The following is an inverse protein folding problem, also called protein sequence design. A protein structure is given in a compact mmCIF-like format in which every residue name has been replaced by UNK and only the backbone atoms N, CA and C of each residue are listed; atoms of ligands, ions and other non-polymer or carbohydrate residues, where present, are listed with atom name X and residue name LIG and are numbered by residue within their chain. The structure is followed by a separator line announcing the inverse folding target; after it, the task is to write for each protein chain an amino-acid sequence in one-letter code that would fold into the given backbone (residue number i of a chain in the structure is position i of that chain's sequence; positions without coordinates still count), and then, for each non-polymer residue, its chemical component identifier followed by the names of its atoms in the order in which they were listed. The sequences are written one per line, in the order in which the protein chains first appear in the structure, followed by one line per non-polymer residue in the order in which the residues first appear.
data_IF_759702581730
#
_entry.id   IF_759702581730
#
_cell.length_a   1.000
_cell.length_b   1.000
_cell.length_c   1.000
_cell.angle_alpha   90.00
_cell.angle_beta   90.00
_cell.angle_gamma   90.00
#
_symmetry.space_group_name_H-M   'P 1'
#
loop_
_entity.id
_entity.type
_entity.pdbx_description
1 polymer ?
#
# COMPACT_ATOMS: atom_id res chain seq x y z
N UNK A 1 17.49 -1.79 -29.00
CA UNK A 1 17.14 -0.91 -29.57
C UNK A 1 18.47 -0.20 -30.47
N UNK A 2 18.01 0.42 -31.51
CA UNK A 2 19.64 0.70 -32.19
C UNK A 2 19.46 2.25 -31.92
N UNK A 3 21.05 2.81 -31.95
CA UNK A 3 21.17 4.29 -31.25
C UNK A 3 20.50 4.93 -32.81
N UNK A 4 20.48 6.17 -31.83
CA UNK A 4 20.01 7.15 -32.89
C UNK A 4 20.92 8.63 -32.63
N UNK A 5 21.77 9.53 -33.26
CA UNK A 5 22.53 10.36 -33.29
C UNK A 5 22.82 10.27 -31.53
N UNK A 6 23.90 8.51 -31.58
CA UNK A 6 24.70 8.04 -30.35
C UNK A 6 23.96 7.96 -29.08
N UNK A 7 22.58 8.13 -29.46
CA UNK A 7 21.73 8.12 -27.74
C UNK A 7 20.98 6.93 -28.47
N UNK A 8 20.54 6.61 -27.03
CA UNK A 8 19.57 5.31 -27.03
C UNK A 8 18.72 5.49 -25.63
N UNK A 9 17.43 5.49 -25.78
CA UNK A 9 16.65 5.47 -24.70
C UNK A 9 15.86 4.54 -24.31
N UNK A 10 15.67 4.39 -22.89
CA UNK A 10 14.80 2.58 -22.44
C UNK A 10 13.88 3.56 -21.36
N UNK A 11 12.71 3.41 -22.13
CA UNK A 11 11.83 3.93 -20.88
C UNK A 11 10.94 2.74 -20.42
N UNK A 12 10.74 3.26 -19.24
CA UNK A 12 9.83 2.41 -18.27
C UNK A 12 8.53 2.90 -17.85
N UNK A 13 7.67 3.09 -18.70
CA UNK A 13 6.20 4.30 -18.66
C UNK A 13 5.69 3.77 -16.86
N UNK A 14 5.91 2.47 -16.61
CA UNK A 14 5.21 2.09 -15.73
C UNK A 14 6.30 0.92 -14.62
N UNK A 15 7.22 1.88 -14.00
CA UNK A 15 8.02 1.29 -12.94
C UNK A 15 7.21 0.84 -11.97
N UNK A 16 7.38 -0.70 -12.36
CA UNK A 16 7.06 -1.88 -10.71
C UNK A 16 7.92 -2.00 -10.51
N UNK A 17 8.22 -2.65 -9.01
CA UNK A 17 9.27 -2.93 -8.20
C UNK A 17 9.97 -4.22 -8.98
N UNK A 18 9.74 -4.66 -10.12
CA UNK A 18 10.28 -5.72 -10.68
C UNK A 18 11.87 -4.92 -11.32
N UNK A 19 11.50 -4.05 -11.72
CA UNK A 19 12.39 -2.96 -12.54
C UNK A 19 13.73 -2.06 -11.17
N UNK A 20 13.62 -2.97 -10.04
CA UNK A 20 14.18 -2.32 -9.28
C UNK A 20 15.86 -3.17 -9.38
N UNK A 21 16.95 -2.47 -9.46
CA UNK A 21 18.42 -3.24 -9.49
C UNK A 21 19.58 -2.04 -10.16
N UNK A 22 20.66 -2.77 -10.06
CA UNK A 22 21.61 -2.39 -10.44
C UNK A 22 21.87 -2.20 -12.47
N UNK A 23 21.75 -1.24 -13.08
CA UNK A 23 21.85 -1.21 -14.76
C UNK A 23 23.09 -0.82 -14.98
N UNK A 24 23.24 -1.22 -15.80
CA UNK A 24 25.09 -0.65 -16.69
C UNK A 24 24.53 -0.65 -18.40
N UNK A 25 25.20 0.10 -18.81
CA UNK A 25 24.90 0.63 -20.27
C UNK A 25 26.07 0.00 -21.28
N UNK A 26 25.79 -0.85 -22.02
CA UNK A 26 26.86 -1.35 -23.34
C UNK A 26 26.39 -0.89 -24.29
N UNK A 27 27.40 0.22 -24.69
CA UNK A 27 27.59 0.24 -26.52
C UNK A 27 28.40 -0.21 -27.23
N UNK A 28 27.37 -1.17 -28.35
CA UNK A 28 28.31 -2.09 -29.21
C UNK A 28 28.30 -0.76 -30.77
N UNK A 29 29.54 -1.21 -31.35
CA UNK A 29 29.69 -0.36 -32.50
C UNK A 29 30.51 -1.46 -33.70
N UNK A 30 30.28 -1.10 -34.72
CA UNK A 30 30.36 -2.63 -35.74
C UNK A 30 31.18 -1.48 -36.78
N UNK A 31 32.74 -1.47 -36.71
CA UNK A 31 33.78 -0.62 -36.97
C UNK A 31 34.61 -1.86 -38.13
N UNK A 32 35.35 -1.61 -39.20
CA UNK A 32 35.99 -2.32 -39.84
C UNK A 32 35.93 -3.81 -40.23
N UNK A 33 34.89 -4.18 -39.85
CA UNK A 33 34.47 -5.86 -39.98
C UNK A 33 34.35 -6.42 -38.46
N UNK A 34 34.85 -5.73 -37.28
CA UNK A 34 34.92 -5.82 -35.71
C UNK A 34 33.88 -5.29 -35.16
N UNK A 35 33.62 -6.27 -34.25
CA UNK A 35 32.57 -5.86 -33.26
C UNK A 35 33.20 -5.00 -31.64
N UNK A 36 32.96 -3.80 -31.55
CA UNK A 36 33.65 -3.31 -30.42
C UNK A 36 32.52 -3.25 -29.29
N UNK A 37 32.87 -3.43 -28.04
CA UNK A 37 32.11 -3.05 -26.80
C UNK A 37 32.16 -2.19 -25.11
N UNK A 38 31.94 -1.32 -25.49
CA UNK A 38 31.92 -0.87 -23.97
C UNK A 38 31.31 -0.66 -23.06
N UNK A 39 31.64 -1.32 -21.48
CA UNK A 39 30.26 -0.90 -20.57
C UNK A 39 30.16 0.57 -19.76
N UNK A 40 29.83 1.15 -19.34
CA UNK A 40 29.10 2.28 -18.54
C UNK A 40 29.20 1.78 -16.77
N UNK A 41 29.73 2.96 -16.31
CA UNK A 41 29.73 2.58 -14.65
C UNK A 41 28.10 1.96 -14.28
N UNK A 42 28.04 1.50 -13.49
CA UNK A 42 27.01 0.81 -11.88
C UNK A 42 25.89 1.72 -11.79
N UNK A 43 25.00 1.81 -12.41
CA UNK A 43 23.71 2.65 -11.84
C UNK A 43 22.58 1.79 -11.23
N UNK A 44 22.72 2.20 -9.54
CA UNK A 44 21.57 1.41 -9.10
C UNK A 44 19.74 2.08 -8.93
N UNK A 45 18.93 1.56 -9.23
CA UNK A 45 17.42 2.41 -9.04
C UNK A 45 16.83 1.34 -8.55
N UNK A 46 16.32 2.38 -7.23
CA UNK A 46 15.44 2.02 -6.78
C UNK A 46 13.59 2.46 -6.74
N UNK A 47 12.85 1.53 -6.28
CA UNK A 47 11.37 1.90 -7.08
C UNK A 47 10.38 1.68 -5.38
N UNK A 48 10.18 2.81 -5.17
CA UNK A 48 8.96 3.25 -3.82
C UNK A 48 7.79 3.27 -4.62
N UNK A 49 6.93 1.80 -3.74
CA UNK A 49 5.55 1.78 -3.89
C UNK A 49 5.10 2.15 -2.99
N UNK A 50 4.36 3.23 -3.18
CA UNK A 50 3.25 3.93 -1.80
C UNK A 50 2.18 3.18 -1.37
N UNK A 51 1.24 2.02 -2.35
CA UNK A 51 0.02 1.33 -1.72
C UNK A 51 0.09 0.55 -0.79
N UNK A 52 1.13 -0.28 -0.15
CA UNK A 52 0.75 -0.85 1.04
C UNK A 52 0.91 0.32 1.84
N UNK A 53 1.50 1.39 1.81
CA UNK A 53 1.32 2.29 2.73
C UNK A 53 -0.18 3.21 2.97
N UNK A 54 -0.91 3.33 1.85
CA UNK A 54 -1.86 3.78 1.69
C UNK A 54 -3.03 2.87 1.94
N UNK A 55 -2.93 1.11 1.42
CA UNK A 55 -4.24 0.74 2.52
C UNK A 55 -3.75 0.42 3.85
N UNK A 56 -2.48 0.84 4.43
CA UNK A 56 -2.07 0.65 6.01
C UNK A 56 -3.03 1.84 6.45
N UNK A 57 -3.13 3.08 5.41
CA UNK A 57 -3.54 4.48 6.46
C UNK A 57 -4.76 3.93 6.49
N UNK A 58 -5.86 3.89 5.58
CA UNK A 58 -6.73 3.29 5.32
C UNK A 58 -7.41 2.53 5.81
N UNK A 59 -6.88 1.23 5.81
CA UNK A 59 -7.92 0.06 6.62
C UNK A 59 -7.06 0.24 8.34
N UNK A 60 -6.55 0.63 8.56
CA UNK A 60 -6.13 0.37 10.09
C UNK A 60 -7.29 1.60 10.78
N UNK A 61 -7.47 2.87 9.90
CA UNK A 61 -8.84 3.72 10.69
C UNK A 61 -10.05 3.31 10.41
N UNK A 62 -10.50 2.26 9.08
CA UNK A 62 -11.42 1.96 9.23
C UNK A 62 -12.00 0.80 9.91
N UNK A 63 -11.05 -0.13 10.31
CA UNK A 63 -11.06 -1.26 11.34
C UNK A 63 -11.25 -0.62 12.45
N UNK A 64 -11.16 0.93 13.32
CA UNK A 64 -10.67 1.28 14.49
C UNK A 64 -12.51 1.76 14.57
N UNK A 65 -12.98 2.23 13.00
CA UNK A 65 -13.94 3.13 13.38
C UNK A 65 -15.53 2.16 13.74
N UNK A 66 -14.94 0.45 12.82
CA UNK A 66 -15.98 -0.16 12.85
C UNK A 66 -15.98 -0.95 13.98
N UNK A 67 -15.11 -1.13 15.30
CA UNK A 67 -14.70 -1.79 16.50
C UNK A 67 -15.64 -0.68 17.32
N UNK A 68 -15.28 0.88 17.58
CA UNK A 68 -16.02 2.06 18.04
C UNK A 68 -17.48 1.84 17.63
N UNK A 69 -18.20 1.75 16.32
CA UNK A 69 -19.29 1.55 16.02
C UNK A 69 -19.83 0.58 16.93
N UNK A 70 -19.46 -1.02 16.99
CA UNK A 70 -20.14 -1.95 16.95
C UNK A 70 -20.13 -1.43 19.05
N UNK A 71 -18.82 -1.04 19.62
CA UNK A 71 -18.43 -0.99 21.23
C UNK A 71 -20.01 0.31 21.51
N UNK A 72 -20.01 1.11 20.57
CA UNK A 72 -21.37 2.25 20.76
C UNK A 72 -22.52 2.14 20.91
N UNK A 73 -23.04 0.75 19.36
CA UNK A 73 -24.07 0.10 19.74
C UNK A 73 -24.56 -1.35 20.70
N UNK A 74 -23.42 -2.05 20.96
CA UNK A 74 -23.07 -2.80 22.34
C UNK A 74 -23.79 -1.85 23.52
N UNK A 75 -23.15 -0.85 23.66
CA UNK A 75 -23.27 -0.27 25.17
C UNK A 75 -25.20 0.64 24.61
N UNK A 76 -24.98 0.97 23.59
CA UNK A 76 -26.65 1.64 23.62
C UNK A 76 -27.56 0.76 23.90
N UNK A 77 -27.32 -0.64 22.89
CA UNK A 77 -28.53 -1.29 23.34
C UNK A 77 -28.44 -2.28 25.03
N UNK A 78 -27.32 -2.48 25.81
CA UNK A 78 -26.96 -2.70 27.05
C UNK A 78 -27.59 -1.85 27.75
N UNK A 79 -27.54 -0.14 27.59
CA UNK A 79 -28.07 1.02 28.20
C UNK A 79 -29.77 0.75 28.25
N UNK A 80 -29.94 0.48 27.00
CA UNK A 80 -31.92 0.10 26.34
C UNK A 80 -32.64 -0.89 27.72
N UNK A 81 -31.23 -2.04 27.96
CA UNK A 81 -32.10 -3.38 28.58
C UNK A 81 -31.86 -2.64 30.23
N UNK A 82 -30.93 -1.61 31.04
CA UNK A 82 -30.89 -1.41 32.09
C UNK A 82 -31.98 -0.77 32.77
N UNK A 83 -32.70 0.23 31.21
CA UNK A 83 -33.84 0.56 31.95
C UNK A 83 -34.79 -0.22 32.68
N UNK A 84 -35.04 -1.16 31.49
CA UNK A 84 -35.81 -2.05 31.57
C UNK A 84 -35.87 -3.11 32.87
N UNK A 85 -34.64 -3.62 33.09
CA UNK A 85 -34.56 -4.40 34.39
C UNK A 85 -34.70 -3.68 35.83
N UNK A 86 -34.60 -2.14 35.79
CA UNK A 86 -34.64 -1.43 36.77
C UNK A 86 -36.40 -1.46 37.05
N UNK A 87 -37.16 -1.27 36.09
CA UNK A 87 -38.50 -1.55 36.01
C UNK A 87 -39.32 -2.71 37.17
N UNK A 88 -38.53 -3.51 36.65
CA UNK A 88 -38.79 -5.27 36.96
C UNK A 88 -38.65 -5.48 38.43
N UNK A 89 -37.22 -4.87 38.65
CA UNK A 89 -37.07 -4.86 40.22
C UNK A 89 -37.96 -4.07 41.03
N UNK A 90 -37.84 -2.46 40.90
CA UNK A 90 -38.73 -1.63 41.73
C UNK A 90 -40.18 -2.12 41.33
N UNK A 91 -41.16 -3.15 40.28
CA UNK A 91 -42.11 -3.36 40.59
C UNK A 91 -42.47 -4.69 41.29
N UNK A 92 -41.45 -5.22 41.67
CA UNK A 92 -41.60 -6.21 42.59
C UNK A 92 -41.43 -6.11 44.38
N UNK A 93 -40.67 -4.69 44.34
CA UNK A 93 -40.61 -4.13 45.69
C UNK A 93 -42.23 -3.94 46.12
N UNK A 94 -43.16 -3.41 45.42
CA UNK A 94 -44.81 -3.06 45.47
C UNK A 94 -45.49 -4.42 45.01
N UNK A 95 -45.34 -5.41 45.16
CA UNK A 95 -46.32 -6.23 45.31
C UNK A 95 -45.80 -7.49 46.33
N UNK A 96 -45.31 -7.05 47.01
CA UNK A 96 -44.83 -7.75 48.13
C UNK A 96 -45.73 -6.90 49.26
#
# INVERSE_FOLDING_TARGET
MPAVNHSAQFLFPAAEPAHQGSYSCIYHVYVLSHNFSSESDLLSITIIDPTPLIIRAVVLPLILLLVNAALYLYCKASRGQKTGMQENIELDYYNL
#
